data_IF_222030482455
#
_entry.id   IF_222030482455
#
_cell.length_a   1.000
_cell.length_b   1.000
_cell.length_c   1.000
_cell.angle_alpha   90.00
_cell.angle_beta   90.00
_cell.angle_gamma   90.00
#
_symmetry.space_group_name_H-M   'P 1'
#
loop_
_entity.id
_entity.type
_entity.pdbx_description
1 polymer ?
#
# COMPACT_ATOMS: atom_id res chain seq x y z
N UNK A 1 11.77 -9.17 -0.99
CA UNK A 1 10.86 -9.19 1.07
C UNK A 1 11.69 -9.60 1.68
N UNK A 2 13.59 -10.53 1.97
CA UNK A 2 13.86 -9.81 2.95
C UNK A 2 14.95 -8.56 3.52
N UNK A 3 15.27 -7.75 2.21
CA UNK A 3 16.04 -6.94 2.20
C UNK A 3 15.07 -6.06 3.11
N UNK A 4 13.58 -5.46 2.27
CA UNK A 4 12.64 -4.83 2.80
C UNK A 4 12.36 -4.99 4.67
N UNK A 5 12.17 -6.16 4.76
CA UNK A 5 11.74 -6.67 6.14
C UNK A 5 12.89 -6.39 6.81
N UNK A 6 14.43 -6.66 6.77
CA UNK A 6 15.34 -6.07 7.51
C UNK A 6 15.78 -4.73 7.68
N UNK A 7 15.29 -3.91 6.66
CA UNK A 7 15.87 -2.95 6.48
C UNK A 7 14.39 -1.82 7.41
N UNK A 8 13.01 -2.37 7.43
CA UNK A 8 12.18 -1.88 8.38
C UNK A 8 12.61 -2.37 9.58
N UNK A 9 13.00 -3.33 10.06
CA UNK A 9 13.24 -4.22 11.50
C UNK A 9 14.14 -3.03 11.45
N UNK A 10 15.35 -3.20 11.16
CA UNK A 10 16.31 -1.56 11.43
C UNK A 10 15.62 -0.39 12.09
N UNK A 11 15.03 -0.15 11.03
CA UNK A 11 14.18 1.63 11.47
C UNK A 11 13.39 1.44 12.34
N UNK A 12 12.64 0.81 12.64
CA UNK A 12 11.91 0.58 13.60
C UNK A 12 12.22 -0.57 14.95
N UNK A 13 13.44 -0.76 15.03
CA UNK A 13 14.26 -1.53 16.28
C UNK A 13 13.62 -0.56 17.54
N UNK A 14 13.21 -1.77 18.60
CA UNK A 14 12.89 -1.24 19.98
C UNK A 14 11.28 -0.42 20.05
N UNK A 15 10.86 -0.47 18.38
CA UNK A 15 9.28 -0.12 18.41
C UNK A 15 8.27 -1.14 17.96
N UNK A 16 7.14 -0.58 17.77
CA UNK A 16 6.29 -2.15 17.44
C UNK A 16 5.42 -1.55 16.45
N UNK A 17 5.43 -1.13 15.12
CA UNK A 17 4.78 -0.13 14.25
C UNK A 17 3.23 -1.18 14.05
N UNK A 18 2.74 -0.01 13.59
CA UNK A 18 1.23 -1.18 12.60
C UNK A 18 1.57 -0.74 11.42
N UNK A 19 1.28 -2.19 11.04
CA UNK A 19 1.26 -2.57 9.66
C UNK A 19 0.09 -2.59 9.16
N UNK A 20 -0.17 -1.52 8.02
CA UNK A 20 -1.86 -1.28 7.51
C UNK A 20 -1.88 -1.63 5.94
N UNK A 21 -2.27 -2.90 5.83
CA UNK A 21 -2.95 -2.98 4.78
C UNK A 21 -3.65 -2.40 3.90
N UNK A 22 -3.84 -1.90 2.13
CA UNK A 22 -5.19 -1.73 1.79
C UNK A 22 -5.53 -2.54 0.73
N UNK A 23 -6.38 -3.40 1.01
CA UNK A 23 -6.87 -4.27 0.43
C UNK A 23 -7.49 -3.71 -0.87
N UNK A 24 -7.49 -4.43 -1.97
CA UNK A 24 -7.53 -6.00 -2.20
C UNK A 24 -6.05 -6.36 -2.33
N UNK A 25 -5.55 -5.86 -3.14
CA UNK A 25 -4.06 -6.53 -4.35
C UNK A 25 -2.94 -6.49 -3.34
N UNK A 26 -3.25 -6.08 -1.86
CA UNK A 26 -1.63 -6.04 -1.14
C UNK A 26 -1.81 -7.20 -0.60
N UNK A 27 -2.58 -8.30 -0.34
CA UNK A 27 -2.81 -8.83 0.78
C UNK A 27 -1.84 -10.17 0.84
N UNK A 28 -1.51 -10.48 -0.72
CA UNK A 28 -0.25 -11.19 -0.81
C UNK A 28 1.13 -10.33 0.20
N UNK A 29 1.25 -9.62 -0.52
CA UNK A 29 2.29 -8.95 -0.35
C UNK A 29 2.42 -8.41 1.27
N UNK A 30 1.76 -8.01 2.34
CA UNK A 30 1.70 -8.07 3.60
C UNK A 30 1.77 -9.06 4.28
N UNK A 31 1.26 -10.37 3.94
CA UNK A 31 1.30 -11.53 4.27
C UNK A 31 3.43 -12.03 4.02
N UNK A 32 3.58 -12.10 3.24
CA UNK A 32 5.01 -11.61 2.63
C UNK A 32 5.93 -11.15 3.56
N UNK A 33 5.49 -9.75 3.79
CA UNK A 33 6.29 -8.59 4.44
C UNK A 33 5.98 -8.54 5.81
N UNK A 34 5.23 -9.07 6.42
CA UNK A 34 4.80 -9.14 8.16
C UNK A 34 5.73 -10.33 8.01
N UNK A 35 5.76 -11.88 7.56
CA UNK A 35 7.01 -12.55 7.77
C UNK A 35 8.14 -12.38 7.64
N UNK A 36 8.92 -11.45 6.82
CA UNK A 36 10.10 -10.62 6.60
C UNK A 36 10.67 -10.12 7.78
N UNK A 37 9.43 -9.56 8.43
CA UNK A 37 10.12 -8.26 9.31
C UNK A 37 9.91 -8.94 10.56
N UNK A 38 11.23 -9.35 11.42
CA UNK A 38 11.59 -10.07 12.10
C UNK A 38 11.59 -9.19 14.06
N UNK A 39 10.55 -7.90 13.63
CA UNK A 39 9.93 -7.48 15.22
C UNK A 39 8.76 -7.80 14.84
N UNK A 40 8.57 -7.14 16.36
CA UNK A 40 6.50 -7.65 16.77
C UNK A 40 6.13 -6.27 16.20
N UNK A 41 4.98 -6.06 15.33
CA UNK A 41 4.68 -5.19 15.30
C UNK A 41 2.68 -6.15 14.98
N UNK A 42 2.20 -5.12 14.26
CA UNK A 42 0.59 -5.64 14.56
C UNK A 42 0.18 -5.67 13.45
N UNK A 43 -1.27 -6.07 12.79
CA UNK A 43 -1.56 -6.12 11.93
C UNK A 43 -3.08 -5.85 11.44
N UNK A 44 -3.34 -4.77 10.80
CA UNK A 44 -4.36 -4.16 10.03
C UNK A 44 -4.67 -3.94 8.93
N UNK A 45 -6.31 -3.72 8.45
CA UNK A 45 -6.88 -3.29 6.98
C UNK A 45 -7.84 -2.32 6.64
N UNK A 46 -7.46 -1.70 6.09
CA UNK A 46 -8.57 -0.47 5.29
C UNK A 46 -8.63 -1.23 3.81
N UNK A 47 -10.38 -0.77 3.30
CA UNK A 47 -10.57 -0.58 2.15
C UNK A 47 -11.04 0.03 1.98
N UNK A 48 -10.52 0.87 0.68
CA UNK A 48 -10.66 1.89 0.02
C UNK A 48 -11.40 1.66 -1.67
N UNK A 49 -12.20 2.17 -1.83
CA UNK A 49 -12.66 2.76 -3.58
C UNK A 49 -13.15 3.47 -4.09
N UNK A 50 -12.64 3.61 -5.28
CA UNK A 50 -12.62 4.47 -6.05
C UNK A 50 -13.91 4.86 -6.63
N UNK A 51 -14.58 6.33 -6.45
CA UNK A 51 -15.78 6.97 -6.86
C UNK A 51 -16.25 7.52 -8.25
N UNK A 52 -16.42 7.11 -9.39
CA UNK A 52 -16.56 8.14 -10.15
C UNK A 52 -15.61 7.46 -11.66
N UNK A 53 -17.17 7.93 -12.83
CA UNK A 53 -15.95 7.39 -13.79
C UNK A 53 -15.45 8.44 -14.51
N UNK A 54 -14.13 8.05 -15.01
CA UNK A 54 -13.38 8.73 -15.67
C UNK A 54 -13.86 9.39 -16.64
N UNK A 55 -15.10 8.38 -17.33
CA UNK A 55 -15.51 8.66 -18.58
C UNK A 55 -16.53 9.53 -18.67
N UNK A 56 -16.65 10.43 -17.45
CA UNK A 56 -17.99 11.88 -17.47
C UNK A 56 -17.12 13.28 -16.82
N UNK A 57 -15.77 12.95 -16.83
CA UNK A 57 -14.67 14.14 -16.15
C UNK A 57 -15.32 14.65 -14.64
N UNK A 58 -15.53 13.17 -14.06
CA UNK A 58 -15.84 13.49 -13.03
C UNK A 58 -14.77 13.26 -11.74
N UNK A 59 -14.31 13.98 -10.79
CA UNK A 59 -13.48 14.13 -9.87
C UNK A 59 -13.37 12.57 -9.40
N UNK A 60 -12.68 11.50 -8.92
CA UNK A 60 -12.46 10.74 -8.38
C UNK A 60 -12.56 10.60 -7.25
N UNK A 61 -13.57 10.15 -6.47
CA UNK A 61 -14.12 10.67 -5.08
C UNK A 61 -13.02 9.10 -4.36
N UNK A 62 -12.33 9.05 -3.59
CA UNK A 62 -12.11 8.10 -2.94
C UNK A 62 -13.23 7.76 -1.36
N UNK A 63 -13.60 6.71 -1.50
CA UNK A 63 -13.92 6.19 -0.08
C UNK A 63 -13.62 5.19 0.65
N UNK A 64 -13.60 5.04 2.03
CA UNK A 64 -13.31 4.18 2.97
C UNK A 64 -14.72 3.18 2.71
N UNK A 65 -13.99 1.83 2.51
CA UNK A 65 -15.34 0.88 2.85
C UNK A 65 -14.94 0.34 4.10
N UNK A 66 -14.00 -0.11 4.70
CA UNK A 66 -13.29 -0.66 6.08
C UNK A 66 -12.45 -0.08 6.54
N UNK A 67 -12.74 0.46 7.64
CA UNK A 67 -11.63 1.50 8.42
C UNK A 67 -10.91 0.54 9.85
N UNK A 68 -10.05 1.16 9.81
CA UNK A 68 -8.95 0.34 11.03
C UNK A 68 -10.00 -0.37 12.64
N UNK A 69 -9.53 -1.25 12.71
CA UNK A 69 -10.25 -2.13 13.99
C UNK A 69 -9.08 -1.59 14.97
N UNK A 70 -8.06 -1.33 14.80
CA UNK A 70 -6.94 -1.07 15.83
C UNK A 70 -7.08 0.65 16.14
N UNK A 71 -6.47 0.79 17.70
CA UNK A 71 -6.33 2.55 17.99
C UNK A 71 -4.65 2.24 16.90
N UNK A 72 -4.74 3.48 16.37
CA UNK A 72 -3.29 3.85 16.24
C UNK A 72 -2.83 5.15 16.77
N UNK A 73 -3.47 6.12 17.64
CA UNK A 73 -2.91 6.75 18.63
C UNK A 73 -1.47 6.33 19.23
N UNK A 74 -0.53 7.36 18.81
CA UNK A 74 0.99 7.91 19.54
C UNK A 74 1.79 6.24 19.03
N UNK A 75 0.98 5.47 17.88
CA UNK A 75 1.71 4.28 17.38
C UNK A 75 2.51 4.85 15.81
N UNK A 76 3.48 3.97 15.65
CA UNK A 76 3.70 4.03 14.53
C UNK A 76 3.19 3.54 13.34
N UNK A 77 2.87 4.18 12.11
CA UNK A 77 1.96 3.33 11.17
C UNK A 77 2.93 3.34 10.09
N UNK A 78 2.81 1.94 9.66
CA UNK A 78 3.27 1.57 8.07
C UNK A 78 2.49 1.28 7.26
N UNK A 79 2.01 2.23 6.14
CA UNK A 79 1.38 1.53 5.05
C UNK A 79 1.48 0.70 4.42
N UNK A 80 0.98 -0.20 3.93
CA UNK A 80 1.24 -1.57 2.84
C UNK A 80 0.37 -1.49 1.71
N UNK A 81 1.09 -1.02 0.61
CA UNK A 81 0.55 -0.55 -0.60
C UNK A 81 0.77 -1.76 -1.80
N UNK A 82 0.33 -2.47 -2.35
CA UNK A 82 0.77 -2.86 -3.74
C UNK A 82 1.39 -1.95 -4.57
N UNK A 83 0.92 -1.20 -5.02
CA UNK A 83 0.98 -0.27 -6.01
C UNK A 83 1.13 1.11 -5.54
N UNK A 84 2.11 2.31 -5.79
CA UNK A 84 2.23 3.72 -5.82
C UNK A 84 1.43 4.47 -7.21
N UNK A 85 0.59 4.55 -7.80
CA UNK A 85 0.53 5.03 -8.95
C UNK A 85 0.72 6.66 -8.95
N UNK A 86 -0.48 7.59 -9.55
CA UNK A 86 -0.69 8.70 -8.79
C UNK A 86 -0.55 9.57 -7.81
N UNK A 87 -0.15 8.45 -6.54
CA UNK A 87 -0.32 8.43 -5.34
C UNK A 87 -1.82 9.29 -4.62
N UNK A 88 -2.77 9.56 -5.67
CA UNK A 88 -4.10 10.31 -5.19
C UNK A 88 -4.70 9.06 -3.54
N UNK A 89 -4.84 7.87 -4.09
CA UNK A 89 -5.40 6.73 -3.20
C UNK A 89 -4.03 6.72 -1.81
N UNK A 90 -3.05 7.06 -2.09
CA UNK A 90 -1.90 6.67 -0.64
C UNK A 90 -2.08 8.56 -0.12
N UNK A 91 -2.25 9.81 -0.57
CA UNK A 91 -2.31 10.77 -0.23
C UNK A 91 -3.41 10.66 0.76
N UNK A 92 -4.57 9.96 0.66
CA UNK A 92 -5.89 9.87 0.83
C UNK A 92 -5.85 9.74 2.51
N UNK A 93 -5.41 8.08 2.25
CA UNK A 93 -4.88 7.69 3.21
C UNK A 93 -4.20 7.97 4.42
N UNK A 94 -2.73 8.31 4.06
CA UNK A 94 -2.23 9.11 4.73
C UNK A 94 -2.92 10.48 5.57
N UNK A 95 -3.36 11.24 4.75
CA UNK A 95 -4.30 12.31 5.21
C UNK A 95 -5.41 11.99 6.76
N UNK A 96 -5.94 10.72 6.16
CA UNK A 96 -7.08 10.09 6.96
C UNK A 96 -6.47 9.53 8.36
N UNK A 97 -5.20 9.49 8.40
CA UNK A 97 -4.82 8.30 9.41
C UNK A 97 -4.01 9.11 10.32
N UNK A 98 -3.40 10.24 9.69
CA UNK A 98 -2.40 11.63 10.56
C UNK A 98 -3.79 12.15 11.36
N UNK A 99 -5.18 12.42 11.12
CA UNK A 99 -5.90 12.92 12.03
C UNK A 99 -6.23 12.56 13.25
N UNK A 100 -5.62 10.71 13.17
CA UNK A 100 -5.58 9.92 14.55
C UNK A 100 -4.77 9.94 15.37
N UNK A 101 -3.77 11.04 15.29
CA UNK A 101 -2.94 11.52 15.91
C UNK A 101 -1.63 9.73 16.11
N UNK A 102 -1.59 9.32 15.02
CA UNK A 102 -0.09 8.29 15.17
C UNK A 102 0.72 8.69 15.33
N UNK A 103 2.38 8.51 15.91
CA UNK A 103 3.43 9.03 16.36
C UNK A 103 4.21 8.80 15.15
N UNK A 104 3.61 8.57 14.18
CA UNK A 104 4.63 8.77 12.98
C UNK A 104 3.99 7.68 11.64
N UNK A 105 3.32 8.12 10.47
CA UNK A 105 3.00 7.28 9.06
C UNK A 105 3.87 7.56 7.70
N UNK A 106 4.42 6.36 7.36
CA UNK A 106 4.99 6.05 6.68
C UNK A 106 4.51 5.09 5.93
N UNK A 107 4.90 4.66 4.28
CA UNK A 107 4.47 3.77 3.81
C UNK A 107 5.72 2.60 3.14
N UNK A 108 5.61 2.00 3.01
CA UNK A 108 6.16 0.60 2.17
C UNK A 108 5.24 0.12 0.50
N UNK A 109 5.90 0.28 -0.36
CA UNK A 109 5.34 -0.19 -1.91
C UNK A 109 6.01 -1.45 -2.32
N UNK A 110 5.43 -2.46 -2.78
CA UNK A 110 5.94 -3.24 -3.70
C UNK A 110 6.35 -2.69 -4.93
N UNK A 111 5.48 -2.10 -6.03
CA UNK A 111 5.62 -1.11 -7.11
C UNK A 111 5.58 0.35 -7.29
N UNK A 112 6.49 0.70 -7.48
CA UNK A 112 6.28 2.67 -7.66
C UNK A 112 6.55 2.82 -9.15
N UNK A 113 5.61 3.88 -9.49
CA UNK A 113 5.04 4.56 -10.99
C UNK A 113 5.96 6.16 -10.52
N UNK A 114 6.88 6.77 -10.44
CA UNK A 114 7.16 7.57 -10.09
C UNK A 114 6.57 8.85 -10.86
N UNK A 115 6.85 8.47 -12.01
CA UNK A 115 6.39 9.00 -13.78
C UNK A 115 4.97 9.46 -13.99
N UNK A 116 4.42 8.58 -12.86
CA UNK A 116 2.29 8.85 -12.43
C UNK A 116 2.30 9.48 -11.88
N UNK A 117 3.32 10.46 -11.28
CA UNK A 117 2.91 10.65 -10.12
C UNK A 117 2.25 12.32 -9.74
N UNK A 118 0.81 12.48 -9.36
CA UNK A 118 0.22 13.83 -8.78
C UNK A 118 0.35 14.46 -7.83
N UNK A 119 0.96 13.81 -7.03
CA UNK A 119 1.09 14.08 -5.78
C UNK A 119 2.08 14.31 -5.07
N UNK A 120 2.79 14.92 -5.02
CA UNK A 120 4.21 15.32 -4.47
C UNK A 120 4.42 14.79 -2.83
N UNK A 121 5.56 15.14 -2.19
CA UNK A 121 5.28 14.34 -0.78
C UNK A 121 4.40 13.38 -0.53
N UNK A 122 4.93 12.17 -0.76
CA UNK A 122 4.30 11.11 0.15
C UNK A 122 5.19 10.63 0.55
N UNK A 123 4.82 9.89 2.09
CA UNK A 123 5.74 9.08 2.64
C UNK A 123 6.02 8.16 2.41
N UNK A 124 6.67 7.54 1.25
CA UNK A 124 7.00 6.07 0.91
C UNK A 124 8.53 6.29 1.19
N UNK A 125 8.43 5.19 1.90
CA UNK A 125 9.89 5.16 2.74
C UNK A 125 11.10 3.67 1.87
N UNK A 126 9.81 2.81 1.94
CA UNK A 126 10.54 1.65 0.92
C UNK A 126 9.39 1.43 0.00
N UNK A 127 10.72 0.92 -1.33
CA UNK A 127 10.00 0.47 -2.22
C UNK A 127 10.72 -0.53 -3.13
N UNK A 128 9.68 -1.58 -3.23
CA UNK A 128 10.01 -3.14 -3.92
C UNK A 128 10.96 -2.86 -5.22
N UNK A 129 10.43 -2.37 -5.89
CA UNK A 129 10.36 -1.99 -7.28
C UNK A 129 9.90 -1.02 -7.82
N UNK A 130 10.51 0.05 -8.65
CA UNK A 130 10.65 0.85 -9.33
C UNK A 130 10.12 0.34 -10.97
N UNK A 131 8.89 0.57 -11.79
CA UNK A 131 8.14 -0.08 -12.55
C UNK A 131 7.99 0.66 -13.89
N UNK A 132 7.90 0.11 -14.94
CA UNK A 132 7.11 1.16 -16.10
C UNK A 132 6.17 1.43 -16.12
N UNK A 133 5.62 2.01 -16.65
CA UNK A 133 4.02 1.94 -17.03
C UNK A 133 3.33 1.06 -17.57
N UNK A 134 3.05 -0.57 -17.24
CA UNK A 134 2.62 -1.71 -17.79
C UNK A 134 1.65 -2.76 -16.55
N UNK A 135 0.47 -2.59 -17.50
CA UNK A 135 -0.26 -3.56 -16.83
C UNK A 135 0.32 -4.89 -16.30
N UNK A 136 0.63 -4.80 -14.51
CA UNK A 136 1.03 -6.40 -14.03
C UNK A 136 -0.35 -6.56 -13.19
N UNK A 137 -0.33 -7.93 -13.06
CA UNK A 137 -1.17 -9.15 -12.17
C UNK A 137 -0.68 -10.23 -11.74
N UNK A 138 -1.14 -10.95 -10.74
CA UNK A 138 -0.67 -12.03 -10.18
C UNK A 138 0.14 -11.57 -8.74
N UNK A 139 0.41 -11.94 -8.16
CA UNK A 139 0.86 -11.68 -6.33
C UNK A 139 0.15 -10.93 -5.68
N UNK A 140 -1.69 -11.22 -5.98
CA UNK A 140 -2.56 -10.01 -5.19
C UNK A 140 -2.99 -8.90 -6.14
N UNK A 141 -2.46 -8.88 -7.49
CA UNK A 141 -2.57 -7.67 -8.53
C UNK A 141 -3.71 -8.30 -9.68
N UNK A 142 -4.86 -7.71 -9.96
CA UNK A 142 -5.56 -8.66 -10.64
C UNK A 142 -6.06 -7.64 -12.08
N UNK A 143 -7.02 -7.94 -13.28
CA UNK A 143 -7.74 -7.33 -13.98
C UNK A 143 -9.00 -7.94 -13.68
N UNK A 144 -10.07 -7.26 -13.34
CA UNK A 144 -11.26 -7.70 -13.47
C UNK A 144 -11.60 -9.03 -12.62
N UNK A 145 -10.89 -8.78 -11.40
CA UNK A 145 -11.25 -9.60 -10.09
C UNK A 145 -10.43 -11.08 -10.63
N UNK A 146 -9.52 -11.11 -11.20
CA UNK A 146 -9.04 -12.16 -11.63
C UNK A 146 -7.28 -12.24 -11.70
N UNK A 147 -6.78 -13.28 -11.82
CA UNK A 147 -5.27 -13.58 -11.79
C UNK A 147 -4.34 -13.67 -10.82
N UNK A 148 -5.34 -12.67 -9.30
CA UNK A 148 -4.99 -12.62 -8.17
C UNK A 148 -4.07 -13.69 -7.17
N UNK A 149 -4.64 -14.76 -7.65
CA UNK A 149 -3.88 -16.06 -7.34
C UNK A 149 -2.50 -16.82 -7.93
N UNK A 150 -2.26 -15.80 -9.33
CA UNK A 150 -0.77 -16.34 -9.35
C UNK A 150 0.21 -15.87 -9.18
N UNK A 151 1.52 -16.53 -8.57
CA UNK A 151 2.37 -16.54 -7.49
C UNK A 151 3.66 -15.54 -7.70
N UNK A 152 3.31 -15.37 -8.90
CA UNK A 152 4.78 -14.03 -9.31
C UNK A 152 3.55 -13.21 -10.14
N UNK A 153 3.99 -11.71 -10.13
CA UNK A 153 4.05 -10.63 -10.82
C UNK A 153 4.24 -11.08 -12.65
N UNK A 154 3.68 -10.96 -13.28
CA UNK A 154 3.43 -11.19 -14.95
C UNK A 154 2.75 -9.75 -16.08
N UNK A 155 3.34 -9.93 -16.46
CA UNK A 155 3.31 -8.57 -17.33
C UNK A 155 2.18 -8.93 -18.17
N UNK A 156 0.80 -8.47 -18.23
CA UNK A 156 -0.34 -8.68 -19.32
C UNK A 156 -0.24 -7.68 -20.42
N UNK A 157 0.00 -8.68 -21.31
CA UNK A 157 -0.33 -7.72 -23.36
C UNK A 157 -1.88 -7.84 -23.36
N UNK A 158 -2.16 -6.63 -23.89
CA UNK A 158 -3.95 -6.73 -23.85
C UNK A 158 -3.94 -6.80 -25.66
N UNK A 159 -4.04 -7.31 -26.40
CA UNK A 159 -3.87 -8.04 -27.90
C UNK A 159 -5.49 -7.63 -28.32
#
# INVERSE_FOLDING_TARGET
MQELGAEIARDYAGREPVLVGSLKACLVFVADLSRAVPIFHSLDFVELAGYGSALMGGHQQIRMLKDLDLDIRDRDVLIVEDVVDTGLTLNYLVRTLELRGPASVAAVTLLDRPYRRLVDDLPVRYVGFVVPDELYVGYGFDLEERYRELPELRLLHLS
#
